data_IF_101095052389
#
_entry.id   IF_101095052389
#
_cell.length_a   1.000
_cell.length_b   1.000
_cell.length_c   1.000
_cell.angle_alpha   90.00
_cell.angle_beta   90.00
_cell.angle_gamma   90.00
#
_symmetry.space_group_name_H-M   'P 1'
#
loop_
_entity.id
_entity.type
_entity.pdbx_description
1 polymer ?
#
# COMPACT_ATOMS: atom_id res chain seq x y z
N UNK A 1 -9.32 -8.10 -5.32
CA UNK A 1 -8.39 -7.88 -5.71
C UNK A 1 -7.84 -6.27 -5.93
N UNK A 2 -6.55 -5.99 -5.44
CA UNK A 2 -6.03 -4.83 -5.06
C UNK A 2 -6.38 -3.84 -6.61
N UNK A 3 -6.53 -3.28 -6.20
CA UNK A 3 -6.67 -1.67 -7.02
C UNK A 3 -5.70 -0.79 -6.79
N UNK A 4 -4.82 -0.37 -7.48
CA UNK A 4 -3.69 0.16 -7.83
C UNK A 4 -4.08 1.55 -8.17
N UNK A 5 -3.54 2.70 -7.20
CA UNK A 5 -4.29 4.18 -7.89
C UNK A 5 -2.93 4.98 -7.93
N UNK A 6 -2.87 5.21 -9.41
CA UNK A 6 -1.44 6.06 -9.65
C UNK A 6 -1.40 7.62 -9.90
N UNK A 7 -0.42 8.03 -9.00
CA UNK A 7 -0.64 9.49 -8.63
C UNK A 7 0.96 10.52 -9.66
N UNK A 8 0.38 10.96 -10.73
CA UNK A 8 1.49 11.09 -11.55
C UNK A 8 2.41 12.37 -11.14
N UNK A 9 1.65 12.84 -10.01
CA UNK A 9 2.25 14.24 -9.81
C UNK A 9 2.86 14.02 -8.21
N UNK A 10 2.91 12.83 -7.73
CA UNK A 10 3.37 13.11 -5.84
C UNK A 10 5.20 12.96 -6.26
N UNK A 11 5.84 12.81 -7.32
CA UNK A 11 6.72 12.47 -7.13
C UNK A 11 7.67 11.14 -7.06
N UNK A 12 6.49 10.17 -6.67
CA UNK A 12 7.62 8.86 -6.73
C UNK A 12 6.72 7.80 -7.75
N UNK A 13 8.20 7.33 -8.45
CA UNK A 13 8.02 6.62 -9.24
C UNK A 13 6.71 5.46 -9.64
N UNK A 14 6.15 5.64 -10.75
CA UNK A 14 5.17 4.89 -10.76
C UNK A 14 5.27 3.08 -10.38
N UNK A 15 6.59 2.68 -10.59
CA UNK A 15 6.51 1.09 -10.01
C UNK A 15 7.06 1.58 -8.49
N UNK A 16 7.46 2.24 -7.72
CA UNK A 16 7.37 2.00 -6.17
C UNK A 16 5.88 2.26 -5.66
N UNK A 17 4.81 2.83 -6.16
CA UNK A 17 3.56 3.16 -5.93
C UNK A 17 3.02 1.99 -5.94
N UNK A 18 2.73 0.99 -6.68
CA UNK A 18 2.50 -0.29 -6.97
C UNK A 18 3.13 -0.61 -5.60
N UNK A 19 4.70 -0.80 -5.90
CA UNK A 19 4.95 -1.49 -4.45
C UNK A 19 4.54 -1.49 -2.93
N UNK A 20 4.39 0.12 -2.85
CA UNK A 20 3.79 0.62 -1.34
C UNK A 20 2.30 0.65 -1.34
N UNK A 21 1.77 0.61 -2.01
CA UNK A 21 0.58 -0.09 -2.61
C UNK A 21 0.41 -1.23 -1.89
N UNK A 22 1.06 -2.09 -2.77
CA UNK A 22 1.05 -3.46 -2.34
C UNK A 22 1.25 -3.96 -1.05
N UNK A 23 2.16 -3.31 -0.33
CA UNK A 23 2.80 -3.73 1.04
C UNK A 23 1.94 -3.15 2.19
N UNK A 24 1.07 -2.01 1.28
CA UNK A 24 0.32 -1.72 2.67
C UNK A 24 -0.91 -2.51 2.15
N UNK A 25 -1.51 -2.79 1.90
CA UNK A 25 -2.41 -3.72 1.69
C UNK A 25 -1.93 -5.25 2.64
N UNK A 26 -0.55 -5.51 1.78
CA UNK A 26 -0.71 -6.83 3.29
C UNK A 26 -0.10 -6.36 4.60
N UNK A 27 0.26 -5.33 4.92
CA UNK A 27 0.30 -4.85 6.58
C UNK A 27 -1.35 -4.35 7.21
N UNK A 28 -2.18 -4.03 6.08
CA UNK A 28 -3.21 -4.45 6.64
C UNK A 28 -4.56 -5.32 6.39
N UNK A 29 -3.88 -6.35 5.98
CA UNK A 29 -4.61 -7.77 5.94
C UNK A 29 -5.47 -7.86 4.59
N UNK A 30 -5.79 -6.61 3.75
CA UNK A 30 -6.48 -7.09 2.57
C UNK A 30 -5.94 -7.77 1.91
N UNK A 31 -4.60 -8.00 1.74
CA UNK A 31 -4.02 -8.75 0.94
C UNK A 31 -3.48 -10.30 1.80
N UNK A 32 -3.52 -11.37 1.49
CA UNK A 32 -3.77 -12.56 2.30
C UNK A 32 -2.49 -13.65 1.28
N UNK A 33 -1.53 -14.31 2.23
CA UNK A 33 -1.14 -15.47 1.05
C UNK A 33 -1.73 -16.02 0.15
N UNK A 34 -1.35 -16.55 -0.78
CA UNK A 34 -2.56 -16.89 -1.81
C UNK A 34 -3.60 -16.76 -2.76
N UNK A 35 -3.55 -15.30 -2.31
CA UNK A 35 -4.39 -14.27 -3.40
C UNK A 35 -3.02 -13.65 -4.45
N UNK A 36 -4.52 -14.19 -5.20
CA UNK A 36 -3.52 -13.12 -6.78
C UNK A 36 -3.41 -11.72 -7.00
N UNK A 37 -2.29 -11.24 -7.45
CA UNK A 37 -2.38 -9.92 -7.94
C UNK A 37 -2.99 -9.55 -9.17
N UNK A 38 -3.27 -8.45 -9.67
CA UNK A 38 -3.64 -8.05 -11.12
C UNK A 38 -2.42 -8.89 -12.20
N UNK A 39 -3.14 -9.09 -12.75
CA UNK A 39 -1.83 -8.90 -14.03
C UNK A 39 -1.43 -7.85 -14.87
N UNK A 40 -0.17 -7.86 -15.20
CA UNK A 40 0.50 -6.68 -15.22
C UNK A 40 -0.27 -5.32 -16.85
N UNK A 41 -1.11 -6.59 -17.30
CA UNK A 41 -1.73 -6.05 -18.19
C UNK A 41 -3.43 -5.68 -17.88
N UNK A 42 -4.03 -6.36 -16.82
CA UNK A 42 -5.17 -5.93 -16.10
C UNK A 42 -4.56 -4.37 -15.43
N UNK A 43 -3.73 -4.41 -15.10
CA UNK A 43 -2.39 -2.80 -14.16
C UNK A 43 -2.52 -1.77 -15.56
N UNK A 44 -2.12 -1.94 -16.50
CA UNK A 44 -2.14 -1.14 -17.70
C UNK A 44 -3.87 -0.75 -18.13
N UNK A 45 -4.20 -1.65 -18.07
CA UNK A 45 -5.95 -1.46 -18.58
C UNK A 45 -6.43 -0.49 -17.89
N UNK A 46 -6.17 -0.69 -16.46
CA UNK A 46 -7.15 -0.07 -15.43
C UNK A 46 -6.15 1.95 -15.24
N UNK A 47 -4.90 1.86 -15.07
CA UNK A 47 -3.68 2.53 -15.00
C UNK A 47 -3.19 3.69 -15.95
N UNK A 48 -3.50 2.79 -17.24
CA UNK A 48 -2.48 3.31 -18.21
C UNK A 48 -0.37 3.43 -18.71
N UNK A 49 -0.08 2.99 -17.13
CA UNK A 49 1.16 2.62 -17.11
C UNK A 49 1.55 1.70 -17.96
N UNK A 50 3.07 1.51 -18.18
CA UNK A 50 3.86 0.63 -19.37
C UNK A 50 3.47 -0.85 -18.76
N UNK A 51 3.05 -1.64 -18.64
CA UNK A 51 3.64 -2.96 -18.52
C UNK A 51 4.69 -3.43 -17.89
N UNK A 52 6.30 -3.00 -18.18
CA UNK A 52 7.20 -3.36 -18.11
C UNK A 52 7.44 -2.73 -16.46
N UNK A 53 6.80 -1.25 -16.11
CA UNK A 53 6.58 -0.79 -14.70
C UNK A 53 5.85 -1.52 -13.78
N UNK A 54 4.78 -2.15 -14.12
CA UNK A 54 4.31 -3.18 -13.26
C UNK A 54 4.91 -4.50 -13.49
N UNK A 55 5.84 -5.08 -14.26
CA UNK A 55 6.82 -6.33 -14.01
C UNK A 55 7.78 -5.85 -12.73
N UNK A 56 8.21 -4.67 -13.12
CA UNK A 56 9.15 -4.00 -12.26
C UNK A 56 9.30 -4.20 -10.88
N UNK A 57 7.81 -3.67 -10.73
CA UNK A 57 7.00 -3.89 -9.48
C UNK A 57 6.87 -4.87 -8.98
N UNK A 58 6.33 -5.93 -9.47
CA UNK A 58 6.11 -7.16 -9.27
C UNK A 58 7.90 -7.98 -8.75
N UNK A 59 8.72 -8.02 -9.90
CA UNK A 59 9.94 -8.75 -9.63
C UNK A 59 10.96 -7.99 -7.83
N UNK A 60 10.36 -6.90 -7.63
CA UNK A 60 10.99 -6.24 -6.63
C UNK A 60 10.09 -7.01 -5.26
N UNK A 61 8.56 -6.76 -5.14
CA UNK A 61 7.93 -7.92 -3.99
C UNK A 61 8.56 -9.42 -4.38
N UNK A 62 8.97 -9.75 -4.90
CA UNK A 62 9.11 -11.14 -6.10
C UNK A 62 10.19 -11.35 -5.17
N UNK A 63 11.18 -10.28 -4.76
CA UNK A 63 12.43 -10.09 -4.15
C UNK A 63 12.80 -10.23 -3.29
N UNK A 64 11.77 -9.61 -2.57
CA UNK A 64 11.42 -9.14 -0.86
C UNK A 64 10.48 -10.55 -0.24
N UNK A 65 10.68 -11.89 -1.14
CA UNK A 65 9.80 -12.81 -0.64
C UNK A 65 8.19 -12.57 -0.16
N UNK A 66 7.61 -11.38 -0.99
CA UNK A 66 6.14 -11.35 -0.47
C UNK A 66 4.97 -11.95 -1.56
N UNK A 67 5.48 -12.12 -2.60
CA UNK A 67 4.74 -12.53 -4.07
C UNK A 67 5.60 -13.64 -4.43
N UNK A 68 5.14 -14.74 -5.23
CA UNK A 68 5.71 -15.26 -6.25
C UNK A 68 4.93 -15.07 -7.24
N UNK A 69 5.91 -15.46 -8.98
CA UNK A 69 5.37 -15.78 -9.77
C UNK A 69 4.99 -17.08 -10.21
N UNK A 70 3.49 -17.67 -10.85
CA UNK A 70 3.46 -18.87 -10.98
C UNK A 70 2.69 -18.60 -12.55
N UNK A 71 4.38 -19.60 -13.28
CA UNK A 71 4.15 -19.55 -15.04
C UNK A 71 2.89 -19.99 -15.50
N UNK A 72 1.78 -19.05 -16.34
CA UNK A 72 0.92 -19.88 -16.95
C UNK A 72 -0.49 -19.10 -15.94
N UNK A 73 -0.23 -18.99 -14.49
CA UNK A 73 -0.88 -18.69 -13.70
C UNK A 73 -1.17 -17.19 -13.10
N UNK A 74 -0.25 -16.99 -12.89
CA UNK A 74 -0.21 -15.07 -12.55
C UNK A 74 0.90 -15.36 -11.35
N UNK A 75 1.06 -13.74 -10.65
CA UNK A 75 1.43 -13.35 -9.87
C UNK A 75 0.61 -13.78 -8.33
N UNK A 76 1.27 -13.98 -7.18
CA UNK A 76 0.42 -14.63 -6.02
C UNK A 76 1.03 -14.17 -4.64
N UNK A 77 0.37 -13.67 -3.90
CA UNK A 77 0.75 -13.77 -2.35
C UNK A 77 1.49 -14.67 -1.71
N UNK A 78 2.36 -14.43 -1.34
CA UNK A 78 3.09 -15.39 -0.71
C UNK A 78 3.36 -15.03 0.67
N UNK A 79 3.76 -13.98 1.13
CA UNK A 79 3.64 -14.06 2.77
C UNK A 79 3.35 -12.74 3.22
N UNK A 80 2.43 -12.90 4.43
CA UNK A 80 1.53 -11.65 5.19
C UNK A 80 2.38 -10.88 5.64
N UNK A 81 1.99 -9.47 6.03
CA UNK A 81 2.66 -8.44 6.88
C UNK A 81 2.00 -7.99 7.79
N UNK A 82 0.66 -8.74 7.51
CA UNK A 82 -0.88 -8.29 8.34
C UNK A 82 -0.45 -8.60 9.86
N UNK A 83 -0.65 -7.18 10.42
CA UNK A 83 -0.69 -7.09 12.29
C UNK A 83 -1.97 -7.16 12.90
N UNK A 84 -2.46 -8.18 13.64
CA UNK A 84 -4.07 -8.36 13.82
C UNK A 84 -4.23 -6.40 14.26
N UNK A 85 -3.40 -5.96 15.18
CA UNK A 85 -3.55 -4.36 15.71
C UNK A 85 -3.76 -3.60 14.71
N UNK A 86 -3.09 -3.84 13.82
CA UNK A 86 -3.13 -2.70 12.51
C UNK A 86 -4.59 -3.20 11.63
N UNK A 87 -5.02 -4.25 11.73
CA UNK A 87 -6.27 -4.58 10.90
C UNK A 87 -7.14 -3.93 10.64
N UNK A 88 -8.31 -3.66 9.91
CA UNK A 88 -9.79 -3.28 9.70
C UNK A 88 -10.68 -3.15 11.10
N UNK A 89 -10.10 -4.31 11.89
CA UNK A 89 -11.30 -4.42 13.11
C UNK A 89 -10.72 -4.11 14.18
N UNK A 90 -9.23 -3.50 14.54
CA UNK A 90 -8.68 -3.39 15.34
C UNK A 90 -8.40 -1.85 16.03
N UNK A 91 -8.93 -1.75 16.88
CA UNK A 91 -9.30 -0.93 17.74
C UNK A 91 -8.12 0.12 17.98
N UNK A 92 -6.64 0.26 17.52
CA UNK A 92 -5.98 1.63 17.06
C UNK A 92 -6.53 1.62 15.77
N UNK A 93 -7.18 1.07 14.87
CA UNK A 93 -7.63 1.95 13.12
C UNK A 93 -8.74 2.15 13.87
N UNK A 94 -9.92 1.93 14.61
CA UNK A 94 -10.45 2.73 14.82
C UNK A 94 -10.56 3.90 15.82
N UNK A 95 -9.79 3.83 16.59
CA UNK A 95 -9.10 5.02 17.85
C UNK A 95 -8.45 6.09 16.62
N UNK A 96 -7.95 5.86 15.65
CA UNK A 96 -7.01 6.58 14.61
C UNK A 96 -7.98 7.45 13.42
N UNK A 97 -9.27 6.69 13.17
CA UNK A 97 -10.41 6.86 12.30
C UNK A 97 -11.44 7.87 13.39
N UNK A 98 -11.39 7.47 14.52
CA UNK A 98 -11.96 9.09 15.47
C UNK A 98 -11.43 10.13 15.35
N UNK A 99 -10.39 9.91 15.46
CA UNK A 99 -9.04 11.20 15.52
C UNK A 99 -9.09 11.92 14.67
N UNK A 100 -8.95 11.25 13.59
CA UNK A 100 -9.38 12.21 11.91
C UNK A 100 -10.81 12.55 11.52
N UNK A 101 -11.62 12.02 12.06
CA UNK A 101 -12.70 11.95 12.08
C UNK A 101 -13.30 13.96 12.87
N UNK A 102 -12.40 13.91 14.18
CA UNK A 102 -12.08 14.86 14.56
C UNK A 102 -11.89 15.95 14.21
N UNK A 103 -10.54 15.82 13.46
CA UNK A 103 -9.59 16.69 13.07
C UNK A 103 -10.40 17.56 12.14
N UNK A 104 -11.21 16.35 10.99
CA UNK A 104 -11.72 17.16 9.81
C UNK A 104 -13.22 17.70 10.62
N UNK A 105 -13.39 17.64 11.65
CA UNK A 105 -14.42 18.38 11.93
C UNK A 105 -14.40 19.91 12.52
N UNK A 106 -12.92 19.93 13.81
CA UNK A 106 -12.19 20.76 13.54
C UNK A 106 -11.49 22.09 12.32
N UNK A 107 -11.82 21.71 10.77
CA UNK A 107 -11.31 22.14 10.01
C UNK A 107 -10.06 21.81 9.31
N UNK A 108 -9.33 20.98 9.72
CA UNK A 108 -7.78 20.24 9.36
C UNK A 108 -7.93 19.86 8.18
N UNK A 109 -7.40 20.39 7.03
CA UNK A 109 -7.42 19.48 5.86
C UNK A 109 -6.64 18.38 5.40
N UNK A 110 -6.37 17.56 4.24
CA UNK A 110 -5.60 16.59 4.54
C UNK A 110 -3.91 16.73 4.56
N UNK A 111 -3.70 17.47 4.06
CA UNK A 111 -2.10 17.81 4.16
C UNK A 111 -1.71 18.58 5.61
N UNK A 112 -2.83 19.24 6.71
CA UNK A 112 -2.87 19.51 7.87
C UNK A 112 -2.33 17.94 8.35
N UNK A 113 -3.38 17.47 8.24
CA UNK A 113 -3.64 15.96 8.86
C UNK A 113 -2.26 14.87 8.87
N UNK A 114 -2.05 15.13 7.06
CA UNK A 114 -0.44 14.28 6.26
C UNK A 114 0.72 15.01 7.74
N UNK A 115 0.79 16.18 7.53
CA UNK A 115 1.63 16.94 8.85
C UNK A 115 1.97 16.46 9.87
N UNK A 116 0.66 16.56 10.75
CA UNK A 116 0.85 16.12 12.05
C UNK A 116 1.17 14.70 12.22
N UNK A 117 0.79 13.83 11.25
CA UNK A 117 0.57 12.21 11.01
C UNK A 117 2.50 12.25 10.81
N UNK A 118 3.15 13.04 10.07
CA UNK A 118 4.72 13.16 9.32
C UNK A 118 5.16 13.40 10.99
N UNK A 119 5.52 14.28 11.38
CA UNK A 119 5.64 15.08 12.70
C UNK A 119 5.55 13.97 13.60
N UNK A 120 4.42 13.10 14.23
CA UNK A 120 4.39 12.58 14.97
C UNK A 120 5.12 10.91 14.56
N UNK A 121 5.01 10.38 13.76
CA UNK A 121 6.14 9.19 13.22
C UNK A 121 7.41 9.66 13.56
N UNK A 122 8.02 10.86 12.90
CA UNK A 122 9.49 10.95 13.54
C UNK A 122 9.51 10.93 14.60
N UNK A 123 8.49 11.91 15.46
CA UNK A 123 9.10 11.59 17.08
C UNK A 123 8.91 10.48 17.68
N UNK A 124 7.82 9.49 17.32
CA UNK A 124 7.30 8.42 17.61
C UNK A 124 8.42 7.17 17.64
N UNK A 125 8.70 7.03 16.01
CA UNK A 125 9.61 6.17 15.33
C UNK A 125 11.28 6.08 15.02
N UNK A 126 11.13 7.67 15.13
CA UNK A 126 12.53 7.87 14.84
C UNK A 126 12.57 8.33 13.19
N UNK A 127 13.75 9.34 12.63
CA UNK A 127 13.52 8.91 11.05
C UNK A 127 13.66 8.01 10.36
N UNK A 128 13.46 8.02 9.16
CA UNK A 128 13.46 7.30 8.48
C UNK A 128 15.00 7.09 7.82
N UNK A 129 15.81 6.10 8.25
CA UNK A 129 17.48 6.18 7.35
C UNK A 129 17.41 5.58 6.41
#
# INVERSE_FOLDING_TARGET
MIEYRIDRRSGVSTYLQIVQQTKQALRLGLLQPGDKLPTAREVVEATAINPNTVLKAYRELDREGLVEPRPGLGTFVRRSLARPEAGADGELRAELSGWMDRARAAGLEHEDVAALVASLMEQKFGGVR
#
